data_IF_978983957617
#
_entry.id   IF_978983957617
#
_cell.length_a   1.000
_cell.length_b   1.000
_cell.length_c   1.000
_cell.angle_alpha   90.00
_cell.angle_beta   90.00
_cell.angle_gamma   90.00
#
_symmetry.space_group_name_H-M   'P 1'
#
loop_
_entity.id
_entity.type
_entity.pdbx_description
1 polymer ?
#
# COMPACT_ATOMS: atom_id res chain seq x y z
N UNK A 1 40.03 -14.32 -78.86
CA UNK A 1 39.85 -15.00 -77.73
C UNK A 1 38.85 -14.08 -76.69
N UNK A 2 37.33 -14.63 -76.63
CA UNK A 2 36.80 -13.46 -75.41
C UNK A 2 36.42 -13.86 -74.48
N UNK A 3 37.30 -13.04 -73.38
CA UNK A 3 36.84 -13.32 -71.62
C UNK A 3 35.55 -13.39 -71.76
N UNK A 4 35.17 -14.00 -71.37
CA UNK A 4 33.40 -13.72 -70.40
C UNK A 4 33.86 -13.35 -68.61
N UNK A 5 33.24 -12.44 -68.00
CA UNK A 5 33.10 -12.11 -66.71
C UNK A 5 31.80 -12.64 -66.38
N UNK A 6 32.13 -13.29 -65.37
CA UNK A 6 31.06 -14.01 -64.99
C UNK A 6 30.91 -13.14 -63.55
N UNK A 7 29.55 -12.16 -62.93
CA UNK A 7 29.49 -11.41 -61.85
C UNK A 7 29.17 -11.97 -60.97
N UNK A 8 29.04 -12.78 -59.50
CA UNK A 8 28.53 -12.96 -58.39
C UNK A 8 27.92 -11.93 -57.96
N UNK A 9 27.04 -12.24 -57.80
CA UNK A 9 26.12 -11.42 -56.59
C UNK A 9 26.03 -11.82 -55.70
N UNK A 10 26.45 -11.50 -54.55
CA UNK A 10 26.46 -12.03 -52.94
C UNK A 10 25.20 -11.05 -52.48
N UNK A 11 23.86 -12.09 -52.41
CA UNK A 11 23.08 -11.25 -51.91
C UNK A 11 23.49 -11.45 -50.04
N UNK A 12 23.18 -10.29 -49.37
CA UNK A 12 23.34 -10.06 -47.69
C UNK A 12 22.17 -10.15 -47.04
N UNK A 13 21.77 -10.85 -46.61
CA UNK A 13 20.46 -11.10 -45.70
C UNK A 13 20.66 -10.74 -44.58
N UNK A 14 20.15 -9.54 -44.47
CA UNK A 14 20.13 -8.79 -43.24
C UNK A 14 18.98 -9.23 -42.44
N UNK A 15 19.64 -10.21 -41.14
CA UNK A 15 18.34 -11.12 -40.13
C UNK A 15 18.05 -9.39 -38.99
N UNK A 16 17.07 -9.67 -38.89
CA UNK A 16 16.61 -8.72 -38.13
C UNK A 16 16.74 -9.27 -36.42
N UNK A 17 17.39 -9.09 -35.77
CA UNK A 17 17.49 -8.93 -34.87
C UNK A 17 16.60 -8.32 -33.98
N UNK A 18 15.30 -8.76 -33.64
CA UNK A 18 14.28 -8.61 -32.72
C UNK A 18 15.11 -8.42 -31.17
N UNK A 19 15.10 -7.78 -30.10
CA UNK A 19 15.61 -7.66 -29.41
C UNK A 19 14.28 -8.41 -28.16
N UNK A 20 14.65 -9.42 -27.29
CA UNK A 20 14.10 -10.09 -26.64
C UNK A 20 13.32 -8.92 -25.81
N UNK A 21 11.75 -8.88 -25.87
CA UNK A 21 10.92 -7.97 -24.96
C UNK A 21 11.47 -8.72 -23.64
N UNK A 22 12.09 -7.93 -22.36
CA UNK A 22 11.61 -8.33 -21.59
C UNK A 22 10.50 -8.50 -20.58
N UNK A 23 10.10 -9.98 -20.60
CA UNK A 23 8.44 -9.78 -20.07
C UNK A 23 9.14 -8.89 -18.35
N UNK A 24 7.94 -8.08 -18.27
CA UNK A 24 7.53 -7.38 -16.95
C UNK A 24 7.13 -8.58 -16.28
N UNK A 25 8.44 -8.58 -15.01
CA UNK A 25 7.52 -9.59 -13.78
C UNK A 25 6.67 -8.97 -13.18
N UNK A 26 5.00 -10.56 -13.26
CA UNK A 26 4.29 -10.43 -12.64
C UNK A 26 4.18 -9.44 -11.23
N UNK A 27 3.90 -8.89 -10.82
CA UNK A 27 3.32 -8.04 -9.47
C UNK A 27 3.16 -8.78 -8.41
N UNK A 28 4.03 -8.99 -7.33
CA UNK A 28 3.70 -9.82 -6.67
C UNK A 28 2.17 -9.05 -5.50
N UNK A 29 1.83 -10.10 -4.97
CA UNK A 29 0.67 -10.01 -3.80
C UNK A 29 1.08 -8.98 -2.38
N UNK A 30 2.46 -9.03 -2.20
CA UNK A 30 3.11 -8.17 -1.41
C UNK A 30 4.58 -7.83 -1.64
N UNK A 31 4.86 -6.45 -1.03
CA UNK A 31 6.50 -6.29 -0.84
C UNK A 31 6.93 -5.43 0.04
N UNK A 32 7.98 -6.12 0.59
CA UNK A 32 8.43 -5.43 1.98
C UNK A 32 9.60 -4.72 1.33
N UNK A 33 9.65 -3.11 1.65
CA UNK A 33 10.28 -2.39 1.66
C UNK A 33 11.46 -1.78 2.88
N UNK A 34 12.42 -2.49 3.25
CA UNK A 34 13.16 -2.48 4.99
C UNK A 34 14.43 -2.02 4.34
N UNK A 35 14.60 -1.08 5.25
CA UNK A 35 15.43 -0.06 5.55
C UNK A 35 16.53 -0.72 6.82
N UNK A 36 18.22 -1.10 6.63
CA UNK A 36 18.26 -2.17 7.37
C UNK A 36 18.80 -0.71 8.93
N UNK A 37 19.51 -1.35 9.36
CA UNK A 37 20.61 -0.32 10.89
C UNK A 37 21.75 -0.26 10.02
N UNK A 38 22.38 0.89 11.00
CA UNK A 38 22.88 1.96 11.00
C UNK A 38 24.79 0.49 10.61
N UNK A 39 25.32 0.75 9.74
CA UNK A 39 26.64 -0.34 9.46
C UNK A 39 26.55 -1.56 9.19
N UNK A 40 25.12 -1.79 9.52
CA UNK A 40 25.01 -3.01 8.53
C UNK A 40 25.09 -3.04 6.90
N UNK A 41 25.76 -4.31 6.56
CA UNK A 41 25.78 -4.42 5.26
C UNK A 41 24.42 -4.49 4.37
N UNK A 42 24.80 -4.14 3.03
CA UNK A 42 23.69 -4.27 1.62
C UNK A 42 22.92 -5.25 1.74
N UNK A 43 21.59 -4.87 1.94
CA UNK A 43 20.46 -5.96 2.23
C UNK A 43 19.78 -5.04 3.03
N UNK A 44 18.68 -5.98 3.62
CA UNK A 44 17.69 -5.76 4.92
C UNK A 44 18.25 -5.50 5.93
N UNK A 45 19.58 -6.33 6.56
CA UNK A 45 19.93 -6.35 7.87
C UNK A 45 18.93 -7.86 8.91
N UNK A 46 20.18 -8.14 9.57
CA UNK A 46 19.77 -9.36 10.25
C UNK A 46 18.27 -9.48 10.84
N UNK A 47 17.90 -8.02 11.26
CA UNK A 47 16.88 -7.92 11.71
C UNK A 47 15.79 -8.13 10.85
N UNK A 48 15.97 -7.12 9.77
CA UNK A 48 15.25 -7.20 8.19
C UNK A 48 15.23 -8.58 7.85
N UNK A 49 15.89 -9.44 7.59
CA UNK A 49 15.93 -10.92 7.47
C UNK A 49 15.02 -11.99 8.47
N UNK A 50 15.37 -11.27 9.57
CA UNK A 50 14.48 -12.39 10.48
C UNK A 50 12.75 -11.84 10.57
N UNK A 51 12.28 -10.46 10.11
CA UNK A 51 11.28 -10.13 10.10
C UNK A 51 10.54 -10.77 8.67
N UNK A 52 11.34 -11.00 7.17
CA UNK A 52 10.87 -11.43 5.84
C UNK A 52 10.61 -13.04 6.14
N UNK A 53 11.95 -13.72 7.45
CA UNK A 53 11.45 -14.95 7.33
C UNK A 53 10.15 -15.07 8.15
N UNK A 54 9.83 -14.80 9.69
CA UNK A 54 8.74 -14.87 10.08
C UNK A 54 7.26 -13.97 9.16
N UNK A 55 7.61 -13.50 8.61
CA UNK A 55 6.61 -12.96 7.65
C UNK A 55 5.96 -13.57 6.72
N UNK A 56 7.05 -14.38 5.86
CA UNK A 56 6.35 -15.34 4.80
C UNK A 56 5.46 -16.24 4.67
N UNK A 57 5.86 -17.02 5.74
CA UNK A 57 5.01 -18.20 5.78
C UNK A 57 3.47 -17.96 6.49
N UNK A 58 3.58 -16.35 7.18
CA UNK A 58 2.39 -16.41 8.29
C UNK A 58 1.20 -15.82 6.61
N UNK A 59 2.39 -15.21 5.36
CA UNK A 59 0.73 -14.47 4.13
C UNK A 59 0.39 -15.97 3.40
N UNK A 60 0.73 -17.28 4.04
CA UNK A 60 0.23 -18.51 2.79
C UNK A 60 0.89 -18.48 1.46
N UNK A 61 -0.06 -18.59 0.84
CA UNK A 61 0.15 -19.02 -0.61
C UNK A 61 0.57 -17.64 -1.34
N UNK A 62 0.32 -16.58 -0.60
CA UNK A 62 0.53 -15.57 -1.33
C UNK A 62 2.41 -15.01 -1.49
N UNK A 63 2.23 -13.72 -2.87
CA UNK A 63 3.83 -14.14 -3.51
C UNK A 63 4.05 -12.52 -2.57
N UNK A 64 5.44 -12.85 -2.27
CA UNK A 64 6.15 -12.12 -2.02
C UNK A 64 7.51 -11.55 -2.30
N UNK A 65 7.67 -10.11 -2.73
CA UNK A 65 8.79 -10.03 -2.90
C UNK A 65 9.71 -8.66 -1.73
N UNK A 66 11.03 -8.68 -1.69
CA UNK A 66 11.89 -7.95 -0.87
C UNK A 66 12.33 -6.63 -1.19
N UNK A 67 12.00 -5.55 -1.03
CA UNK A 67 13.40 -4.77 -1.50
C UNK A 67 13.88 -3.92 -0.64
N UNK A 68 15.60 -4.15 -0.41
CA UNK A 68 16.34 -3.30 0.54
C UNK A 68 16.42 -2.10 -0.06
N UNK A 69 16.24 -1.37 0.82
CA UNK A 69 16.16 -0.01 0.66
C UNK A 69 17.44 0.91 0.60
N UNK A 70 17.83 1.01 -0.62
CA UNK A 70 19.43 1.81 -0.89
C UNK A 70 20.09 2.88 -0.17
N UNK A 71 20.90 2.80 0.61
CA UNK A 71 20.97 3.91 0.94
C UNK A 71 23.00 3.76 2.12
N UNK A 72 23.60 4.90 2.62
CA UNK A 72 24.76 4.41 3.00
C UNK A 72 24.53 3.58 4.23
N UNK A 73 23.73 4.04 5.14
CA UNK A 73 23.33 3.53 6.26
C UNK A 73 24.89 3.47 7.44
N UNK A 74 25.25 4.55 6.98
CA UNK A 74 26.41 5.11 8.42
C UNK A 74 26.28 5.68 9.56
N UNK A 75 27.54 6.31 10.08
CA UNK A 75 27.38 6.98 11.31
C UNK A 75 27.24 8.43 11.03
N UNK A 76 27.03 9.01 9.78
CA UNK A 76 26.89 10.43 8.65
C UNK A 76 25.56 10.00 8.96
N UNK A 77 24.86 10.46 9.72
CA UNK A 77 23.30 10.35 10.10
C UNK A 77 22.65 10.61 9.31
N UNK A 78 22.97 12.44 8.83
CA UNK A 78 22.18 13.02 8.11
C UNK A 78 22.00 12.30 6.77
N UNK A 79 23.30 11.71 5.65
CA UNK A 79 22.64 10.52 5.18
C UNK A 79 22.03 9.76 4.46
N UNK A 80 21.16 9.60 5.88
CA UNK A 80 19.80 8.93 5.66
C UNK A 80 18.68 9.34 5.24
N UNK A 81 18.97 10.63 4.52
CA UNK A 81 18.50 10.83 3.68
C UNK A 81 17.90 10.66 2.19
N UNK A 82 18.94 10.06 1.56
CA UNK A 82 18.75 8.85 0.72
C UNK A 82 18.46 7.75 0.59
N UNK A 83 18.29 7.22 1.96
CA UNK A 83 17.62 5.91 2.13
C UNK A 83 15.70 6.45 1.88
N UNK A 84 15.28 8.18 2.49
CA UNK A 84 14.30 8.74 2.75
C UNK A 84 13.75 8.43 1.02
N UNK A 85 14.73 9.21 0.26
CA UNK A 85 14.74 9.32 -1.09
C UNK A 85 14.04 7.95 -1.75
N UNK A 86 15.05 6.95 -1.50
CA UNK A 86 15.03 5.74 -2.22
C UNK A 86 13.87 4.73 -1.61
N UNK A 87 13.40 4.79 -0.46
CA UNK A 87 12.20 4.11 -0.17
C UNK A 87 10.84 4.80 -0.57
N UNK A 88 10.62 6.19 -0.39
CA UNK A 88 9.66 6.82 -1.06
C UNK A 88 9.55 6.66 -2.44
N UNK A 89 10.67 7.19 -3.64
CA UNK A 89 10.47 6.73 -4.90
C UNK A 89 10.07 5.52 -5.31
N UNK A 90 10.63 4.17 -4.38
CA UNK A 90 10.11 2.78 -4.89
C UNK A 90 8.75 2.91 -4.83
N UNK A 91 8.21 3.10 -3.46
CA UNK A 91 7.10 2.43 -2.86
C UNK A 91 5.67 3.54 -3.92
N UNK A 92 6.35 4.81 -4.24
CA UNK A 92 5.53 5.92 -5.15
C UNK A 92 5.42 4.67 -6.85
N UNK A 93 6.68 4.24 -6.91
CA UNK A 93 6.62 3.72 -8.26
C UNK A 93 5.98 2.43 -8.36
N UNK A 94 5.88 1.30 -6.98
CA UNK A 94 4.95 0.26 -6.93
C UNK A 94 3.77 0.48 -6.59
N UNK A 95 3.55 1.84 -6.12
CA UNK A 95 1.76 2.09 -6.12
C UNK A 95 1.42 2.38 -7.27
N UNK A 96 2.03 2.96 -8.07
CA UNK A 96 1.87 3.34 -10.18
C UNK A 96 1.95 2.05 -10.73
N UNK A 97 2.92 1.25 -10.83
CA UNK A 97 2.69 -0.14 -11.59
C UNK A 97 2.25 -1.00 -11.43
N UNK A 98 2.49 -1.22 -10.24
CA UNK A 98 1.44 -2.70 -9.36
C UNK A 98 0.46 -2.34 -8.36
N UNK A 99 -0.33 -1.95 -8.71
CA UNK A 99 -1.93 -1.22 -7.86
C UNK A 99 -2.47 -1.97 -7.14
N UNK A 100 -2.27 -3.55 -7.05
CA UNK A 100 -2.39 -3.84 -6.28
C UNK A 100 -1.92 -4.81 -5.16
N UNK A 101 -0.80 -4.21 -5.58
CA UNK A 101 0.29 -5.05 -4.80
C UNK A 101 0.43 -4.02 -3.54
N UNK A 102 0.17 -4.76 -2.39
CA UNK A 102 0.46 -4.31 -1.08
C UNK A 102 1.77 -4.27 -0.31
N UNK A 103 2.02 -2.75 0.33
CA UNK A 103 3.27 -2.29 0.21
C UNK A 103 3.82 -2.87 2.02
N UNK A 104 4.67 -3.49 2.87
CA UNK A 104 5.00 -3.55 3.67
C UNK A 104 6.42 -2.30 4.34
N UNK A 105 5.97 -1.49 4.90
CA UNK A 105 7.57 -0.67 4.97
C UNK A 105 8.14 -1.24 6.17
N UNK A 106 9.09 -0.92 6.57
CA UNK A 106 10.25 -1.80 7.44
C UNK A 106 11.32 -0.89 7.57
N UNK A 107 12.05 -1.13 8.52
CA UNK A 107 13.32 -0.92 9.08
C UNK A 107 13.59 -1.10 10.74
N UNK A 108 15.04 -0.73 10.97
CA UNK A 108 15.58 -1.22 12.06
C UNK A 108 16.69 -0.27 12.71
N UNK A 109 16.44 0.80 13.53
CA UNK A 109 17.71 1.37 14.13
C UNK A 109 17.40 2.75 12.80
N UNK A 110 18.98 3.14 12.42
CA UNK A 110 18.56 4.23 11.75
C UNK A 110 17.57 4.10 10.33
N UNK A 111 17.55 2.70 10.07
CA UNK A 111 16.79 2.31 9.26
C UNK A 111 14.74 2.37 9.67
N UNK A 112 14.61 2.13 10.94
CA UNK A 112 13.34 2.71 11.46
C UNK A 112 13.28 4.28 11.21
N UNK A 113 14.42 4.99 11.82
CA UNK A 113 13.97 6.44 11.19
C UNK A 113 14.14 6.83 9.98
N UNK A 114 14.60 6.33 8.21
CA UNK A 114 14.40 5.98 7.19
C UNK A 114 12.97 6.07 7.19
N UNK A 115 12.33 4.72 7.38
CA UNK A 115 11.06 4.26 7.36
C UNK A 115 9.81 5.45 8.07
N UNK A 116 10.16 6.24 9.25
CA UNK A 116 9.34 7.45 10.05
C UNK A 116 9.30 8.06 9.31
N UNK A 117 10.72 8.27 8.89
CA UNK A 117 10.26 9.72 8.04
C UNK A 117 9.75 9.52 6.16
N UNK A 118 9.63 8.52 5.97
CA UNK A 118 8.90 8.18 4.54
C UNK A 118 7.43 7.98 4.78
N UNK A 119 6.83 8.09 6.53
CA UNK A 119 5.42 7.91 6.94
C UNK A 119 5.09 9.38 7.20
N UNK A 120 6.27 10.38 6.64
CA UNK A 120 5.87 11.40 7.47
C UNK A 120 4.50 12.56 6.50
N UNK A 121 3.74 13.51 7.05
CA UNK A 121 3.17 13.80 6.65
C UNK A 121 3.30 15.19 6.28
N UNK A 122 4.73 15.71 6.98
CA UNK A 122 5.07 17.45 6.60
C UNK A 122 6.57 16.81 6.48
N UNK A 123 7.60 17.81 6.15
CA UNK A 123 8.86 18.25 6.47
C UNK A 123 9.03 18.54 7.63
N UNK A 124 9.99 17.81 8.64
CA UNK A 124 10.60 18.06 9.72
C UNK A 124 11.06 19.40 9.83
N UNK A 125 10.80 20.60 10.37
CA UNK A 125 11.99 21.76 10.96
C UNK A 125 13.09 21.39 11.35
N UNK A 126 13.97 22.06 10.18
CA UNK A 126 15.70 21.63 10.83
C UNK A 126 15.77 20.59 9.69
N UNK A 127 14.97 19.78 9.03
CA UNK A 127 15.42 18.83 7.95
C UNK A 127 16.35 19.41 6.67
N UNK A 128 17.34 18.54 6.31
CA UNK A 128 18.45 18.97 5.48
C UNK A 128 17.67 19.36 4.21
N UNK A 129 18.43 20.25 3.89
CA UNK A 129 18.13 20.32 2.31
C UNK A 129 18.42 19.30 1.57
N UNK A 130 16.84 18.90 0.43
CA UNK A 130 16.35 17.84 -0.76
C UNK A 130 15.64 16.84 -0.26
N UNK A 131 15.39 16.56 1.17
CA UNK A 131 14.27 15.98 1.57
C UNK A 131 13.00 16.10 0.43
N UNK A 132 12.21 14.18 0.35
CA UNK A 132 11.68 14.20 -0.53
C UNK A 132 10.13 14.95 0.29
N UNK A 133 9.35 15.60 -0.79
CA UNK A 133 8.02 16.15 -0.05
C UNK A 133 7.20 14.53 0.42
N UNK A 134 6.33 14.43 1.27
CA UNK A 134 5.67 13.84 1.83
C UNK A 134 4.78 13.39 1.13
N UNK A 135 4.73 11.50 0.73
CA UNK A 135 3.93 10.97 -0.05
C UNK A 135 2.80 11.52 -0.56
N UNK A 136 2.58 11.30 -1.36
CA UNK A 136 0.66 11.58 -2.13
C UNK A 136 -0.30 10.44 -1.26
N UNK A 137 -1.44 11.33 -0.62
CA UNK A 137 -2.25 10.72 0.31
C UNK A 137 -2.73 9.21 -0.14
N UNK A 138 -2.74 9.21 -1.18
CA UNK A 138 -3.47 7.86 -1.75
C UNK A 138 -2.39 7.00 -1.84
N UNK A 139 -1.08 6.86 -2.21
CA UNK A 139 -0.25 6.63 -1.82
C UNK A 139 -0.12 5.00 -0.51
N UNK A 140 -0.94 6.26 0.73
CA UNK A 140 -0.69 5.43 1.64
C UNK A 140 -1.67 4.67 2.07
N UNK A 141 -2.78 4.43 1.31
CA UNK A 141 -3.66 2.93 0.67
C UNK A 141 -3.05 1.84 0.42
N UNK A 142 -1.76 2.07 -0.69
CA UNK A 142 -0.87 0.75 -1.03
C UNK A 142 -0.14 0.35 0.24
N UNK A 143 0.23 1.23 1.33
CA UNK A 143 1.19 0.43 2.26
C UNK A 143 0.43 0.11 3.44
N UNK A 144 -0.03 -1.30 3.71
CA UNK A 144 -1.21 -2.29 4.50
C UNK A 144 -0.56 -2.04 5.58
N UNK A 145 1.16 -2.26 6.14
CA UNK A 145 1.40 -2.22 7.43
C UNK A 145 2.75 -1.45 7.55
N UNK A 146 3.51 -1.38 8.87
CA UNK A 146 4.74 -0.22 8.92
C UNK A 146 5.26 -0.95 10.57
N UNK A 147 6.24 -1.87 10.47
CA UNK A 147 7.23 -2.41 10.79
C UNK A 147 8.69 -2.11 11.65
N UNK A 148 8.72 -0.86 12.63
CA UNK A 148 9.38 -0.28 12.87
C UNK A 148 10.27 -0.86 14.45
N UNK A 149 11.79 -1.23 13.80
CA UNK A 149 12.70 -1.91 15.45
C UNK A 149 13.44 -0.97 16.03
N UNK A 150 13.59 -0.65 16.78
CA UNK A 150 14.34 0.35 17.70
C UNK A 150 14.59 1.65 16.99
N UNK A 151 12.99 2.53 16.91
CA UNK A 151 13.32 3.63 16.10
C UNK A 151 13.93 4.65 17.05
N UNK A 152 14.82 5.17 16.75
CA UNK A 152 15.22 6.04 17.42
C UNK A 152 14.26 7.58 18.07
N UNK A 153 13.96 7.38 19.78
CA UNK A 153 13.09 8.73 20.63
C UNK A 153 14.20 9.99 20.07
N UNK A 154 12.84 10.88 20.53
CA UNK A 154 13.23 12.04 20.75
C UNK A 154 14.38 12.74 21.74
N UNK A 155 14.81 11.55 22.41
CA UNK A 155 15.69 12.25 23.37
C UNK A 155 17.65 11.75 22.45
N UNK A 156 17.44 10.68 21.49
CA UNK A 156 18.39 9.97 20.92
C UNK A 156 18.45 11.16 19.70
N UNK A 157 17.42 11.37 19.26
CA UNK A 157 17.32 12.35 17.32
C UNK A 157 17.56 13.82 17.69
N UNK A 158 17.16 14.28 19.14
CA UNK A 158 18.14 15.58 19.78
C UNK A 158 19.49 15.45 20.05
N UNK A 159 20.13 14.38 20.22
CA UNK A 159 21.88 14.04 20.65
C UNK A 159 22.22 13.78 20.02
N UNK A 160 21.83 14.16 18.54
CA UNK A 160 22.76 13.26 17.21
C UNK A 160 22.41 14.79 16.23
N UNK A 161 21.33 15.83 16.80
CA UNK A 161 20.95 16.99 16.22
C UNK A 161 20.49 16.63 14.60
N UNK A 162 19.56 15.46 14.75
CA UNK A 162 18.82 15.55 13.75
C UNK A 162 17.10 15.25 14.02
N UNK A 163 16.24 15.74 12.84
CA UNK A 163 14.87 16.24 13.31
C UNK A 163 14.16 15.10 14.27
N UNK A 164 12.79 15.22 15.07
CA UNK A 164 12.33 14.16 15.52
C UNK A 164 11.46 13.09 14.65
N UNK A 165 11.22 12.57 14.86
CA UNK A 165 10.81 11.22 13.90
C UNK A 165 9.19 11.36 14.05
N UNK A 166 7.95 11.68 13.02
CA UNK A 166 6.90 11.60 13.41
C UNK A 166 5.60 10.68 12.65
N UNK A 167 5.13 9.47 12.72
CA UNK A 167 4.46 8.94 11.90
C UNK A 167 3.43 9.38 11.74
N UNK A 168 2.67 9.61 10.12
CA UNK A 168 2.00 10.38 9.58
C UNK A 168 0.61 9.97 10.29
N UNK A 169 -0.08 10.45 10.18
CA UNK A 169 -2.12 10.27 10.68
C UNK A 169 -2.22 9.21 9.92
N UNK A 170 -2.41 9.18 8.26
CA UNK A 170 -2.42 8.06 7.42
C UNK A 170 -2.11 6.45 7.28
N UNK A 171 -0.82 6.65 8.32
CA UNK A 171 -0.20 5.79 8.62
C UNK A 171 -0.23 5.04 10.20
N UNK A 172 -0.53 5.52 11.27
CA UNK A 172 -0.46 5.52 12.86
C UNK A 172 -1.47 4.08 12.80
N UNK A 173 -2.44 3.92 12.20
CA UNK A 173 -3.54 3.20 12.83
C UNK A 173 -2.43 1.28 12.43
N UNK A 174 -1.90 1.75 11.02
CA UNK A 174 -1.07 0.44 10.78
C UNK A 174 0.63 0.09 10.69
N UNK A 175 0.64 1.05 11.68
CA UNK A 175 2.17 1.35 12.18
C UNK A 175 2.18 0.10 13.41
N UNK A 176 3.43 -0.65 13.62
CA UNK A 176 3.81 -1.07 14.93
C UNK A 176 5.28 -0.99 15.25
N UNK A 177 5.41 -0.03 16.30
CA UNK A 177 6.39 0.78 16.90
C UNK A 177 7.05 -0.24 17.98
N UNK A 178 8.09 -1.23 17.88
CA UNK A 178 8.58 -1.72 18.92
C UNK A 178 9.92 -1.53 19.55
N UNK A 179 10.09 -1.35 20.81
CA UNK A 179 11.33 -0.79 21.75
C UNK A 179 11.74 -2.28 22.77
N UNK A 180 12.75 -2.64 22.65
CA UNK A 180 13.49 -3.48 23.54
C UNK A 180 13.66 -3.00 24.86
N UNK A 181 13.20 -3.24 26.34
CA UNK A 181 13.69 -2.49 27.17
C UNK A 181 14.48 -2.19 27.38
N UNK A 182 14.97 -1.14 27.83
CA UNK A 182 16.85 -0.04 28.73
C UNK A 182 17.49 0.03 26.78
N UNK A 183 16.83 -0.45 25.86
CA UNK A 183 17.36 -0.04 24.52
C UNK A 183 17.86 1.48 24.61
N UNK A 184 18.81 1.73 24.53
CA UNK A 184 19.59 3.69 24.50
C UNK A 184 19.11 4.10 23.41
N UNK A 185 18.50 3.31 22.58
CA UNK A 185 18.13 4.06 20.70
C UNK A 185 16.52 4.41 21.10
N UNK A 186 15.52 3.53 21.16
CA UNK A 186 14.42 3.88 21.20
C UNK A 186 13.59 4.01 23.01
N UNK A 187 14.22 3.43 23.74
CA UNK A 187 13.63 3.77 25.52
C UNK A 187 14.37 5.29 25.93
N UNK A 188 14.05 4.97 27.19
CA UNK A 188 14.91 5.81 28.40
C UNK A 188 16.18 5.05 28.97
N UNK A 189 16.76 3.66 28.73
CA UNK A 189 17.31 3.07 28.91
C UNK A 189 18.37 3.42 28.76
N UNK A 190 19.78 2.42 29.29
CA UNK A 190 21.26 3.33 28.79
C UNK A 190 21.94 1.86 27.83
N UNK A 191 21.41 0.60 27.79
CA UNK A 191 22.10 -0.55 27.23
C UNK A 191 22.07 -0.76 25.49
N UNK A 192 23.01 -0.28 25.24
CA UNK A 192 23.27 -0.35 24.04
C UNK A 192 23.17 -2.19 23.37
N UNK A 193 23.10 -2.88 24.88
CA UNK A 193 23.18 -4.65 23.92
C UNK A 193 21.87 -4.92 24.06
N UNK A 194 20.93 -3.92 24.60
CA UNK A 194 19.25 -4.16 24.20
C UNK A 194 18.77 -3.85 22.95
N UNK A 195 19.70 -3.22 21.97
CA UNK A 195 19.27 -2.92 21.03
C UNK A 195 19.67 -3.92 19.68
N UNK A 196 20.48 -4.65 20.08
CA UNK A 196 20.61 -5.82 18.62
C UNK A 196 19.63 -7.00 19.62
N UNK A 197 19.16 -7.23 20.19
CA UNK A 197 17.88 -7.92 20.80
C UNK A 197 16.54 -8.74 20.27
N UNK A 198 16.28 -7.44 19.46
CA UNK A 198 15.26 -7.81 18.61
C UNK A 198 14.41 -8.94 18.13
N UNK A 199 14.95 -10.12 17.89
CA UNK A 199 14.88 -10.99 17.28
C UNK A 199 14.77 -11.79 18.80
N UNK A 200 15.71 -12.42 19.41
CA UNK A 200 15.44 -12.91 20.67
C UNK A 200 14.41 -12.55 21.70
N UNK A 201 13.55 -11.49 21.75
CA UNK A 201 13.47 -11.03 22.32
C UNK A 201 11.80 -11.18 21.94
N UNK A 202 11.24 -11.79 20.74
CA UNK A 202 9.96 -12.58 20.00
C UNK A 202 9.71 -11.21 19.21
N UNK A 203 10.22 -9.76 19.38
CA UNK A 203 9.40 -8.36 18.70
C UNK A 203 9.58 -8.64 17.30
N UNK A 204 10.45 -9.28 16.59
CA UNK A 204 9.96 -10.24 15.13
C UNK A 204 8.63 -10.94 15.07
N UNK A 205 8.67 -11.58 16.11
CA UNK A 205 7.13 -12.63 15.43
C UNK A 205 6.05 -11.83 16.27
N UNK A 206 6.64 -10.82 17.13
CA UNK A 206 5.13 -9.92 17.38
C UNK A 206 4.59 -8.90 15.79
N UNK A 207 5.94 -8.38 15.49
CA UNK A 207 5.66 -7.59 13.77
C UNK A 207 5.67 -8.28 12.74
N UNK A 208 5.74 -9.80 12.34
CA UNK A 208 5.68 -10.32 11.43
C UNK A 208 3.94 -10.65 11.71
N UNK A 209 3.25 -10.86 12.74
CA UNK A 209 1.79 -11.35 13.24
C UNK A 209 1.33 -10.05 12.79
N UNK A 210 1.39 -8.96 13.04
CA UNK A 210 0.95 -7.86 13.19
C UNK A 210 0.45 -7.20 11.57
N UNK A 211 1.40 -7.57 10.99
CA UNK A 211 2.05 -6.97 9.51
C UNK A 211 1.21 -8.24 9.08
N UNK A 212 1.27 -9.73 9.04
CA UNK A 212 0.42 -10.51 8.01
C UNK A 212 -1.23 -10.16 8.41
N UNK A 213 -2.00 -9.70 9.55
CA UNK A 213 -3.32 -8.74 10.39
C UNK A 213 -3.26 -8.53 8.88
N UNK A 214 -2.92 -7.07 9.21
CA UNK A 214 -2.97 -6.12 7.88
C UNK A 214 -2.64 -6.33 6.51
N UNK A 215 -1.76 -6.77 5.94
CA UNK A 215 -2.02 -7.50 4.79
C UNK A 215 -3.04 -8.33 4.52
N UNK A 216 -3.29 -9.47 5.09
CA UNK A 216 -4.53 -10.01 4.51
C UNK A 216 -5.76 -9.56 4.48
N UNK A 217 -6.09 -8.54 5.67
CA UNK A 217 -7.21 -7.55 5.29
C UNK A 217 -7.57 -6.75 4.12
N UNK A 218 -6.07 -6.12 3.80
CA UNK A 218 -5.80 -5.61 3.15
C UNK A 218 -6.08 -6.46 1.52
N UNK A 219 -5.87 -7.19 1.60
CA UNK A 219 -5.94 -7.77 0.26
C UNK A 219 -7.54 -9.12 0.58
N UNK A 220 -8.48 -8.73 1.48
CA UNK A 220 -9.96 -9.64 1.49
C UNK A 220 -10.41 -9.01 0.86
N UNK A 221 -11.45 -9.47 -0.21
CA UNK A 221 -12.41 -8.92 -1.29
C UNK A 221 -13.07 -7.59 -0.18
N UNK A 222 -13.75 -6.69 -0.65
CA UNK A 222 -14.50 -5.98 -0.01
C UNK A 222 -15.76 -6.87 0.81
N UNK A 223 -16.20 -6.81 1.79
CA UNK A 223 -17.33 -7.22 2.45
C UNK A 223 -18.61 -7.21 1.15
N UNK A 224 -18.84 -8.22 1.13
CA UNK A 224 -20.09 -8.58 0.32
C UNK A 224 -21.47 -7.19 0.34
N UNK A 225 -21.66 -6.43 0.25
CA UNK A 225 -23.22 -5.62 -0.37
C UNK A 225 -24.21 -6.49 0.38
N UNK A 226 -24.76 -5.81 1.37
CA UNK A 226 -25.92 -6.94 2.20
C UNK A 226 -26.57 -6.59 0.85
N UNK A 227 -27.00 -7.86 0.98
CA UNK A 227 -28.40 -8.85 0.07
C UNK A 227 -29.99 -7.89 0.22
N UNK A 228 -30.24 -7.06 -0.95
CA UNK A 228 -31.10 -6.07 -1.21
C UNK A 228 -32.50 -6.70 0.00
N UNK A 229 -32.90 -5.50 0.98
CA UNK A 229 -33.97 -5.92 1.79
C UNK A 229 -34.90 -6.72 0.76
N UNK A 230 -35.85 -7.67 0.74
CA UNK A 230 -36.65 -8.24 0.25
C UNK A 230 -37.92 -7.37 0.22
N UNK A 231 -38.66 -7.45 -1.15
CA UNK A 231 -39.80 -6.67 -1.04
C UNK A 231 -40.55 -6.30 -0.17
N UNK A 232 -41.05 -5.33 0.64
CA UNK A 232 -42.04 -5.46 1.47
C UNK A 232 -42.97 -6.10 0.86
N UNK A 233 -43.92 -7.13 1.83
CA UNK A 233 -44.54 -7.97 1.41
C UNK A 233 -45.85 -7.20 0.39
N UNK A 234 -46.41 -7.44 -0.32
CA UNK A 234 -47.33 -7.12 -1.66
C UNK A 234 -48.70 -6.17 -0.50
N UNK A 235 -49.28 -5.07 -0.50
CA UNK A 235 -50.14 -4.61 0.62
C UNK A 235 -51.38 -5.88 0.06
N UNK A 236 -52.21 -6.18 0.63
CA UNK A 236 -53.36 -6.75 0.30
C UNK A 236 -54.18 -6.30 -0.45
N UNK A 237 -54.02 -6.96 -1.91
CA UNK A 237 -55.04 -6.40 -3.25
C UNK A 237 -55.93 -4.97 -2.61
N UNK A 238 -55.21 -3.13 -3.14
CA UNK A 238 -56.53 -2.73 -2.90
C UNK A 238 -57.57 -3.38 -3.86
N UNK A 239 -58.70 -2.83 -3.43
CA UNK A 239 -59.91 -3.33 -4.22
C UNK A 239 -59.76 -3.05 -5.27
N UNK A 240 -59.93 -3.45 -5.85
CA UNK A 240 -60.07 -3.49 -8.25
C UNK A 240 -61.45 -2.25 -8.12
N UNK A 241 -60.79 -1.21 -9.09
CA UNK A 241 -61.86 -0.01 -9.37
C UNK A 241 -62.63 -0.33 -9.49
N UNK A 242 -63.90 -0.07 -9.45
CA UNK A 242 -65.43 -0.77 -10.18
C UNK A 242 -65.22 -0.65 -11.49
N UNK A 243 -65.46 -1.76 -12.05
CA UNK A 243 -65.87 -2.40 -13.51
C UNK A 243 -66.29 -1.20 -14.12
N UNK A 244 -65.90 -0.14 -15.54
CA UNK A 244 -67.14 0.61 -15.89
C UNK A 244 -67.82 -0.18 -16.85
N UNK A 245 -69.66 0.35 -16.56
CA UNK A 245 -70.64 -0.43 -17.43
C UNK A 245 -70.94 0.37 -18.41
N UNK A 246 -70.40 0.54 -20.05
CA UNK A 246 -70.88 1.67 -20.79
C UNK A 246 -72.14 1.49 -20.69
N UNK A 247 -72.94 1.13 -20.63
CA UNK A 247 -74.23 0.85 -20.92
C UNK A 247 -74.80 1.72 -19.51
N UNK A 248 -74.44 2.97 -18.54
CA UNK A 248 -74.47 2.83 -17.77
C UNK A 248 -74.34 4.74 -17.68
N UNK A 249 -75.54 5.67 -17.84
CA UNK A 249 -75.13 7.29 -17.54
C UNK A 249 -74.39 7.73 -16.62
N UNK A 250 -73.22 8.17 -16.83
CA UNK A 250 -72.37 9.12 -15.61
C UNK A 250 -72.96 9.92 -15.10
N UNK A 251 -72.85 10.21 -14.10
CA UNK A 251 -73.80 11.24 -12.92
C UNK A 251 -73.64 13.24 -13.38
N UNK A 252 -74.21 13.74 -13.77
CA UNK A 252 -73.90 14.94 -13.93
C UNK A 252 -72.98 15.25 -12.86
N UNK A 253 -72.01 16.18 -13.95
CA UNK A 253 -70.44 16.86 -13.45
C UNK A 253 -69.10 16.19 -13.43
N UNK A 254 -69.69 14.93 -13.52
CA UNK A 254 -68.36 13.71 -13.64
C UNK A 254 -67.58 14.35 -15.23
N UNK A 255 -66.39 14.43 -14.92
CA UNK A 255 -65.18 14.71 -16.34
C UNK A 255 -64.24 13.94 -16.01
N UNK A 256 -64.08 13.20 -17.82
CA UNK A 256 -63.34 12.07 -18.26
C UNK A 256 -61.79 13.28 -18.29
N UNK A 257 -60.96 12.97 -17.94
CA UNK A 257 -59.54 13.60 -17.98
C UNK A 257 -58.66 12.36 -18.86
N UNK A 258 -58.38 12.25 -20.23
CA UNK A 258 -57.93 10.80 -20.55
C UNK A 258 -56.09 11.49 -21.28
N UNK A 259 -54.93 11.02 -21.04
CA UNK A 259 -53.86 11.10 -21.28
C UNK A 259 -53.81 9.64 -22.55
N UNK A 260 -52.79 9.17 -21.94
CA UNK A 260 -52.91 7.49 -22.30
C UNK A 260 -53.59 6.56 -22.22
N UNK A 261 -54.37 6.93 -20.99
CA UNK A 261 -55.61 6.15 -20.36
C UNK A 261 -56.35 6.91 -19.99
N UNK A 262 -57.85 6.75 -20.08
CA UNK A 262 -58.71 7.56 -19.29
C UNK A 262 -59.53 7.40 -18.34
N UNK A 263 -59.80 8.26 -17.32
CA UNK A 263 -59.86 8.29 -16.14
C UNK A 263 -60.97 9.35 -15.66
N UNK A 264 -61.85 8.51 -14.65
CA UNK A 264 -63.12 9.08 -14.31
C UNK A 264 -62.57 10.27 -12.80
N UNK A 265 -62.62 11.80 -13.25
CA UNK A 265 -62.20 12.55 -11.63
C UNK A 265 -63.98 12.75 -11.29
N UNK A 266 -64.52 12.61 -10.18
CA UNK A 266 -65.27 12.84 -9.75
C UNK A 266 -65.85 13.86 -8.75
N UNK A 267 -66.62 14.94 -8.73
CA UNK A 267 -67.11 16.29 -8.16
C UNK A 267 -66.04 16.05 -6.82
N UNK A 268 -65.47 17.00 -6.66
CA UNK A 268 -64.61 17.49 -5.34
C UNK A 268 -65.81 17.67 -4.07
#
# INVERSE_FOLDING_TARGET
MRARSIAVLIGIAAASLTPPHASAQPCPDVEVVFARGTTEDPGVGPTGQAFVDALRPRLGARTMTVYPVDYPATIDFPTAIDGVRDASAHIEATAANCPNTKIVLGGFSQGAAVSGFVTANVIPDGAPDGVPNPMPPDVANHVAAVALFGKPNARFMRAIHEPQIEVGPAYAAKTIDLCVPDDFVCSNGQDFNAHTQYVESGMVDQAATFTADHVLAALAPPPSAPAPAPPPPADPAAPAPPSYNPLRPLPPGTVMRCDTTCHIIGPT
#
